data_IF_613788391080
#
_entry.id   IF_613788391080
#
_cell.length_a   1.000
_cell.length_b   1.000
_cell.length_c   1.000
_cell.angle_alpha   90.00
_cell.angle_beta   90.00
_cell.angle_gamma   90.00
#
_symmetry.space_group_name_H-M   'P 1'
#
loop_
_entity.id
_entity.type
_entity.pdbx_description
1 polymer ?
#
# COMPACT_ATOMS: atom_id res chain seq x y z
N UNK A 1 13.30 6.55 8.03
CA UNK A 1 11.58 6.90 8.23
C UNK A 1 11.31 5.48 8.30
N UNK A 2 11.50 4.69 9.07
CA UNK A 2 10.60 3.37 8.88
C UNK A 2 9.49 3.06 9.29
N UNK A 3 8.39 3.70 7.97
CA UNK A 3 6.97 2.89 8.65
C UNK A 3 6.97 1.79 8.02
N UNK A 4 6.73 0.94 9.52
CA UNK A 4 6.30 -0.22 9.65
C UNK A 4 4.78 -0.52 8.83
N UNK A 5 4.89 -0.42 7.94
CA UNK A 5 2.93 -0.69 7.44
C UNK A 5 2.56 -2.29 7.49
N UNK A 6 1.59 -2.77 8.16
CA UNK A 6 1.28 -4.22 7.93
C UNK A 6 1.00 -4.69 6.76
N UNK A 7 1.67 -5.67 6.49
CA UNK A 7 1.84 -6.45 5.17
C UNK A 7 0.65 -6.94 4.90
N UNK A 8 -0.21 -7.48 6.28
CA UNK A 8 -1.33 -8.11 6.15
C UNK A 8 -2.08 -7.61 7.63
N UNK A 9 -3.42 -8.00 7.23
CA UNK A 9 -4.03 -7.19 8.28
C UNK A 9 -5.97 -7.82 7.73
N UNK A 10 -6.81 -7.04 8.70
CA UNK A 10 -8.24 -6.82 8.31
C UNK A 10 -7.88 -5.14 7.47
N UNK A 11 -8.95 -4.70 6.84
CA UNK A 11 -9.45 -3.74 6.21
C UNK A 11 -10.15 -2.91 7.27
N UNK A 12 -9.54 -1.55 6.67
CA UNK A 12 -10.67 -0.36 8.25
C UNK A 12 -12.18 -0.56 7.58
N UNK A 13 -12.65 0.64 8.52
CA UNK A 13 -14.11 0.98 8.32
C UNK A 13 -14.36 2.09 6.41
N UNK A 14 -15.10 1.47 5.67
CA UNK A 14 -16.29 0.45 5.73
C UNK A 14 -15.93 -1.08 5.54
N UNK A 15 -14.58 -1.28 5.72
CA UNK A 15 -14.34 -2.63 4.45
C UNK A 15 -13.94 -3.75 5.81
N UNK A 16 -14.27 -3.83 7.16
CA UNK A 16 -14.30 -5.03 7.95
C UNK A 16 -14.51 -6.12 7.65
N UNK A 17 -15.30 -6.65 6.78
CA UNK A 17 -15.80 -7.66 6.29
C UNK A 17 -14.28 -8.65 5.53
N UNK A 18 -13.74 -7.66 5.12
CA UNK A 18 -12.56 -7.73 4.08
C UNK A 18 -11.04 -7.84 5.04
N UNK A 19 -10.43 -8.99 4.54
CA UNK A 19 -9.10 -8.86 5.10
C UNK A 19 -7.63 -9.23 3.84
N UNK A 20 -6.49 -8.59 3.99
CA UNK A 20 -5.32 -8.26 3.37
C UNK A 20 -4.21 -9.18 3.30
N UNK A 21 -3.53 -9.58 2.36
CA UNK A 21 -2.33 -9.54 2.60
C UNK A 21 -1.30 -9.12 1.28
N UNK A 22 -0.04 -8.61 1.57
CA UNK A 22 0.54 -8.09 0.56
C UNK A 22 2.03 -8.71 0.25
N UNK A 23 2.18 -9.65 -0.72
CA UNK A 23 3.53 -9.63 -1.00
C UNK A 23 3.83 -9.01 -1.78
N UNK A 24 5.55 -8.70 -1.27
CA UNK A 24 6.67 -7.92 -2.03
C UNK A 24 7.56 -8.89 -2.52
N UNK A 25 7.69 -9.05 -4.16
CA UNK A 25 8.74 -9.46 -4.39
C UNK A 25 9.71 -8.72 -4.59
N UNK A 26 10.74 -8.28 -3.91
CA UNK A 26 12.11 -7.57 -5.00
C UNK A 26 12.32 -7.75 -5.44
N UNK A 27 12.68 -7.09 -6.53
CA UNK A 27 13.86 -7.59 -8.22
C UNK A 27 15.30 -7.27 -7.63
N UNK A 28 16.25 -7.98 -8.73
CA UNK A 28 17.54 -7.60 -8.42
C UNK A 28 17.71 -5.74 -8.72
N UNK A 29 18.57 -5.29 -8.22
CA UNK A 29 19.50 -3.80 -8.42
C UNK A 29 18.58 -3.13 -9.62
N UNK A 30 17.78 -2.32 -9.40
CA UNK A 30 17.19 -1.75 -11.15
C UNK A 30 15.90 -2.07 -11.35
N UNK A 31 15.83 -3.45 -11.15
CA UNK A 31 14.26 -4.32 -11.64
C UNK A 31 13.36 -3.44 -10.43
N UNK A 32 11.68 -3.23 -11.12
CA UNK A 32 11.01 -3.40 -10.44
C UNK A 32 10.59 -4.39 -9.87
N UNK A 33 9.54 -3.69 -8.60
CA UNK A 33 9.35 -5.07 -7.46
C UNK A 33 8.28 -5.35 -7.76
N UNK A 34 7.89 -6.98 -7.84
CA UNK A 34 6.68 -7.09 -8.02
C UNK A 34 5.59 -7.51 -6.86
N UNK A 35 4.83 -6.79 -6.82
CA UNK A 35 3.65 -6.60 -5.94
C UNK A 35 2.25 -7.11 -6.18
N UNK A 36 1.85 -8.20 -4.95
CA UNK A 36 0.62 -8.45 -5.27
C UNK A 36 -0.11 -8.44 -3.70
N UNK A 37 -1.05 -7.73 -4.16
CA UNK A 37 -1.78 -7.56 -3.10
C UNK A 37 -3.33 -8.58 -3.18
N UNK A 38 -3.21 -9.64 -1.85
CA UNK A 38 -4.48 -10.26 -2.04
C UNK A 38 -5.93 -9.97 -1.08
N UNK A 39 -6.90 -9.77 -1.82
CA UNK A 39 -8.03 -9.57 -0.69
C UNK A 39 -8.77 -10.62 -0.42
N UNK A 40 -9.50 -11.13 0.83
CA UNK A 40 -10.10 -12.51 1.46
C UNK A 40 -11.32 -11.64 1.92
N UNK A 41 -12.39 -12.44 1.49
CA UNK A 41 -13.85 -12.22 2.34
C UNK A 41 -14.45 -13.30 2.48
N UNK A 42 -15.93 -13.26 2.57
CA UNK A 42 -16.92 -14.35 2.93
C UNK A 42 -18.03 -13.97 2.27
N UNK A 43 -18.58 -14.50 1.30
CA UNK A 43 -19.87 -14.32 0.43
C UNK A 43 -21.39 -15.53 0.58
N UNK A 44 -22.08 -15.51 0.49
CA UNK A 44 -22.92 -16.56 0.69
C UNK A 44 -22.41 -18.07 1.80
N UNK A 45 -21.51 -17.93 2.72
CA UNK A 45 -20.76 -19.10 3.33
C UNK A 45 -19.80 -18.82 3.06
N UNK A 46 -19.45 -18.85 1.85
CA UNK A 46 -18.12 -19.38 1.01
C UNK A 46 -17.07 -18.31 1.26
N UNK A 47 -15.77 -18.64 1.16
CA UNK A 47 -14.71 -17.65 1.29
C UNK A 47 -14.37 -17.52 -0.11
N UNK A 48 -13.36 -16.28 -0.53
CA UNK A 48 -13.66 -15.56 -1.65
C UNK A 48 -12.22 -14.66 -1.58
N UNK A 49 -11.73 -15.01 -2.44
CA UNK A 49 -10.18 -14.04 -3.04
C UNK A 49 -10.13 -13.23 -4.08
N UNK A 50 -9.37 -12.58 -3.85
CA UNK A 50 -9.23 -11.85 -5.35
C UNK A 50 -7.55 -11.06 -4.97
N UNK A 51 -6.57 -11.33 -6.18
CA UNK A 51 -5.31 -10.64 -6.62
C UNK A 51 -5.18 -9.69 -7.12
N UNK A 52 -4.86 -8.21 -6.65
CA UNK A 52 -4.11 -7.14 -7.42
C UNK A 52 -2.68 -7.05 -7.61
N UNK A 53 -2.39 -7.17 -8.42
CA UNK A 53 -1.12 -7.41 -9.09
C UNK A 53 -0.14 -6.00 -9.66
N UNK A 54 1.05 -5.16 -8.97
CA UNK A 54 1.61 -4.44 -10.13
C UNK A 54 2.85 -4.63 -9.87
N UNK A 55 3.90 -3.09 -10.47
CA UNK A 55 5.37 -3.14 -10.46
C UNK A 55 5.33 -1.66 -10.01
N UNK A 56 6.18 -2.24 -9.23
CA UNK A 56 6.51 -0.87 -8.48
C UNK A 56 8.18 -0.25 -8.62
N UNK A 57 8.90 0.45 -9.67
CA UNK A 57 10.17 1.44 -9.80
C UNK A 57 10.73 1.32 -8.53
N UNK A 58 11.61 0.98 -8.39
CA UNK A 58 12.56 1.11 -6.92
C UNK A 58 13.43 2.75 -7.34
N UNK A 59 13.47 3.40 -6.60
CA UNK A 59 14.20 4.66 -6.37
C UNK A 59 15.62 4.50 -6.42
N UNK A 60 15.52 4.92 -7.88
CA UNK A 60 17.28 4.84 -8.37
C UNK A 60 18.08 6.77 -8.21
N UNK A 61 18.39 6.45 -6.78
CA UNK A 61 18.38 8.32 -7.16
C UNK A 61 18.62 8.35 -5.40
N UNK A 62 19.83 9.20 -5.09
CA UNK A 62 19.93 10.03 -4.20
C UNK A 62 19.38 11.02 -4.06
N UNK A 63 17.91 11.53 -4.50
CA UNK A 63 17.32 12.67 -4.32
C UNK A 63 16.23 12.70 -3.39
N UNK A 64 16.25 13.12 -2.14
CA UNK A 64 15.79 13.41 -0.87
C UNK A 64 14.28 13.25 -1.43
N UNK A 65 13.42 13.04 -0.56
CA UNK A 65 12.26 13.01 -0.60
C UNK A 65 11.72 14.53 -0.70
N UNK A 66 10.93 15.40 -1.48
CA UNK A 66 10.81 16.51 -1.43
C UNK A 66 10.18 17.11 -0.46
N UNK A 67 10.07 18.74 0.13
CA UNK A 67 8.77 18.35 1.06
C UNK A 67 7.80 19.15 0.60
N UNK A 68 6.66 18.38 0.78
CA UNK A 68 4.81 17.87 0.46
C UNK A 68 3.94 18.87 1.46
N UNK A 69 5.29 19.50 2.04
CA UNK A 69 4.23 20.38 3.14
C UNK A 69 3.92 21.88 2.16
N UNK A 70 2.76 22.45 2.29
CA UNK A 70 2.13 23.45 2.07
C UNK A 70 3.33 24.49 2.23
N UNK A 71 3.55 25.45 1.42
CA UNK A 71 4.77 26.75 2.25
C UNK A 71 3.76 27.53 3.02
N UNK A 72 2.18 26.99 3.05
CA UNK A 72 1.45 28.24 3.66
C UNK A 72 0.40 27.53 4.31
N UNK A 73 0.51 27.48 5.80
CA UNK A 73 -0.88 26.76 6.79
C UNK A 73 -2.18 27.18 6.40
N UNK A 74 -2.93 26.68 5.86
CA UNK A 74 -4.15 26.81 5.18
C UNK A 74 -5.05 27.58 6.48
N UNK A 75 -5.12 28.29 6.13
CA UNK A 75 -5.92 29.49 7.02
C UNK A 75 -7.24 29.30 6.82
N UNK A 76 -8.04 28.92 8.17
CA UNK A 76 -9.08 29.01 8.48
C UNK A 76 -10.32 29.98 9.01
N UNK A 77 -9.71 31.11 9.00
CA UNK A 77 -10.36 32.56 9.61
C UNK A 77 -11.40 32.22 8.93
N UNK A 78 -13.04 32.64 9.60
CA UNK A 78 -14.20 32.97 9.23
C UNK A 78 -14.56 33.86 8.16
#
# INVERSE_FOLDING_TARGET
>A
YESSFALRGRCEEPFEDYSYEVVINEGSAGDPAFVIAEIYWKSGGRDQSISVETLIAPRLGDDPDPDRRPDETVDRSE
#
